data_IF_172518968061
#
_entry.id   IF_172518968061
#
_cell.length_a   1.000
_cell.length_b   1.000
_cell.length_c   1.000
_cell.angle_alpha   90.00
_cell.angle_beta   90.00
_cell.angle_gamma   90.00
#
_symmetry.space_group_name_H-M   'P 1'
#
loop_
_entity.id
_entity.type
_entity.pdbx_description
1 polymer ?
#
# COMPACT_ATOMS: atom_id res chain seq x y z
N UNK A 1 -18.59 -24.79 21.16
CA UNK A 1 -17.88 -23.94 22.19
C UNK A 1 -18.33 -22.32 21.20
N UNK A 2 -19.16 -21.49 21.83
CA UNK A 2 -19.37 -20.05 21.32
C UNK A 2 -17.96 -18.95 21.24
N UNK A 3 -17.42 -19.09 20.25
CA UNK A 3 -16.30 -17.82 19.76
C UNK A 3 -16.63 -16.33 20.53
N UNK A 4 -16.00 -16.38 21.25
CA UNK A 4 -16.34 -14.51 21.86
C UNK A 4 -16.25 -13.89 20.60
N UNK A 5 -16.82 -12.48 20.88
CA UNK A 5 -16.99 -11.56 20.09
C UNK A 5 -15.64 -11.06 19.75
N UNK A 6 -14.93 -10.72 20.52
CA UNK A 6 -13.26 -10.66 20.44
C UNK A 6 -12.45 -11.43 19.77
N UNK A 7 -12.23 -12.76 19.28
CA UNK A 7 -12.08 -13.81 19.05
C UNK A 7 -12.51 -13.55 17.68
N UNK A 8 -13.56 -13.51 17.46
CA UNK A 8 -14.37 -13.11 15.97
C UNK A 8 -13.52 -11.96 15.18
N UNK A 9 -13.53 -11.11 15.81
CA UNK A 9 -12.92 -9.85 15.43
C UNK A 9 -11.63 -9.99 15.02
N UNK A 10 -11.03 -10.63 16.30
CA UNK A 10 -9.31 -11.06 15.79
C UNK A 10 -9.09 -12.07 14.49
N UNK A 11 -10.18 -13.05 14.25
CA UNK A 11 -10.22 -13.69 13.24
C UNK A 11 -10.39 -13.02 12.34
N UNK A 12 -11.43 -12.04 12.24
CA UNK A 12 -12.02 -11.09 11.08
C UNK A 12 -10.55 -10.20 10.68
N UNK A 13 -9.36 -9.70 11.66
CA UNK A 13 -8.36 -9.03 11.06
C UNK A 13 -7.07 -9.21 10.56
N UNK A 14 -7.30 -11.12 10.92
CA UNK A 14 -6.02 -11.66 10.32
C UNK A 14 -6.41 -11.76 9.36
N UNK A 15 -7.24 -12.64 8.84
CA UNK A 15 -7.90 -12.66 7.27
C UNK A 15 -7.88 -11.26 6.45
N UNK A 16 -7.93 -10.19 6.89
CA UNK A 16 -7.81 -9.16 6.73
C UNK A 16 -6.34 -9.00 6.24
N UNK A 17 -5.55 -9.06 6.80
CA UNK A 17 -4.15 -8.56 7.40
C UNK A 17 -3.60 -9.67 5.86
N UNK A 18 -3.59 -10.88 5.79
CA UNK A 18 -3.28 -12.18 4.93
C UNK A 18 -3.63 -11.68 4.13
N UNK A 19 -5.31 -11.35 3.70
CA UNK A 19 -5.56 -11.01 1.97
C UNK A 19 -4.64 -9.38 1.78
N UNK A 20 -4.53 -8.45 2.72
CA UNK A 20 -4.01 -7.91 2.14
C UNK A 20 -2.76 -7.58 1.93
N UNK A 21 -1.65 -8.50 1.97
CA UNK A 21 -0.57 -9.15 2.04
C UNK A 21 -0.31 -9.71 0.57
N UNK A 22 -1.09 -10.97 0.78
CA UNK A 22 -1.20 -11.55 -0.43
C UNK A 22 -1.83 -11.06 -1.87
N UNK A 23 -2.74 -10.18 -1.90
CA UNK A 23 -3.59 -9.09 -2.86
C UNK A 23 -1.65 -8.67 -3.22
N UNK A 24 -1.09 -7.83 -2.94
CA UNK A 24 0.32 -7.27 -3.64
C UNK A 24 1.12 -7.83 -3.88
N UNK A 25 1.21 -9.50 -3.30
CA UNK A 25 2.36 -10.53 -3.64
C UNK A 25 2.18 -10.72 -5.11
N UNK A 26 0.58 -11.47 -5.55
CA UNK A 26 -0.34 -12.46 -6.30
C UNK A 26 -1.10 -11.52 -7.04
N UNK A 27 -1.32 -10.17 -6.74
CA UNK A 27 -2.49 -9.70 -7.35
C UNK A 27 -3.89 -9.84 -6.71
N UNK A 28 -4.89 -9.54 -7.60
CA UNK A 28 -6.07 -9.20 -6.84
C UNK A 28 -6.80 -10.59 -7.55
N UNK A 29 -6.73 -11.17 -8.51
CA UNK A 29 -6.75 -12.44 -9.22
C UNK A 29 -5.97 -13.49 -9.10
N UNK A 30 -4.58 -12.90 -8.33
CA UNK A 30 -3.48 -14.22 -8.53
C UNK A 30 -4.15 -15.29 -6.98
N UNK A 31 -5.19 -15.32 -6.11
CA UNK A 31 -5.32 -15.94 -5.17
C UNK A 31 -7.02 -16.17 -5.08
N UNK A 32 -7.51 -17.13 -4.50
CA UNK A 32 -8.54 -17.61 -3.97
C UNK A 32 -8.99 -17.38 -3.35
N UNK A 33 -10.03 -17.67 -2.63
CA UNK A 33 -10.45 -17.76 -1.29
C UNK A 33 -10.34 -18.83 -0.54
N UNK A 34 -10.06 -19.75 -1.16
CA UNK A 34 -10.08 -21.42 -0.86
C UNK A 34 -8.38 -21.12 0.16
N UNK A 35 -7.62 -20.86 -0.70
CA UNK A 35 -5.74 -20.17 -0.24
C UNK A 35 -5.52 -19.40 0.70
N UNK A 36 -6.32 -18.73 0.61
CA UNK A 36 -6.68 -17.16 2.00
C UNK A 36 -6.93 -17.90 3.24
N UNK A 37 -8.08 -18.89 3.04
CA UNK A 37 -8.49 -19.10 4.29
C UNK A 37 -7.67 -20.12 4.81
N UNK A 38 -7.23 -21.11 3.86
CA UNK A 38 -5.84 -22.00 4.53
C UNK A 38 -4.45 -21.47 5.18
N UNK A 39 -4.38 -20.14 4.71
CA UNK A 39 -3.04 -19.39 5.00
C UNK A 39 -3.56 -19.05 6.65
N UNK A 40 -5.21 -18.21 6.47
CA UNK A 40 -5.27 -18.03 7.95
C UNK A 40 -5.78 -19.37 8.79
N UNK A 41 -5.58 -20.47 8.69
CA UNK A 41 -5.57 -21.83 9.60
C UNK A 41 -6.95 -21.99 9.33
N UNK A 42 -8.29 -21.46 8.70
CA UNK A 42 -9.36 -21.88 8.63
C UNK A 42 -9.82 -22.59 7.43
N UNK A 43 -11.20 -22.99 7.57
CA UNK A 43 -12.27 -23.71 6.18
C UNK A 43 -12.43 -22.56 5.26
N UNK A 44 -12.87 -23.36 3.79
CA UNK A 44 -13.68 -21.86 3.21
C UNK A 44 -15.06 -21.92 3.85
N UNK A 45 -15.85 -22.82 4.51
CA UNK A 45 -17.42 -22.33 5.15
C UNK A 45 -16.89 -21.53 6.28
N UNK A 46 -16.00 -21.19 6.93
CA UNK A 46 -15.60 -19.63 7.82
C UNK A 46 -15.60 -18.54 7.31
N UNK A 47 -15.43 -18.04 5.79
CA UNK A 47 -15.17 -17.44 5.06
C UNK A 47 -16.49 -16.23 4.98
N UNK A 48 -17.96 -16.75 4.50
CA UNK A 48 -18.90 -16.30 4.70
C UNK A 48 -19.51 -15.98 5.86
N UNK A 49 -18.43 -15.88 7.33
CA UNK A 49 -18.92 -15.70 8.60
C UNK A 49 -18.44 -14.46 8.86
N UNK A 50 -17.59 -13.86 7.61
CA UNK A 50 -17.02 -12.94 8.02
C UNK A 50 -17.36 -11.68 7.16
N UNK A 51 -17.63 -12.37 6.27
CA UNK A 51 -17.05 -11.30 4.65
C UNK A 51 -18.87 -11.67 3.78
N UNK A 52 -19.47 -10.39 3.14
CA UNK A 52 -20.25 -10.98 2.05
C UNK A 52 -19.79 -11.85 1.12
N UNK A 53 -18.86 -10.87 0.58
CA UNK A 53 -18.24 -11.70 -0.84
C UNK A 53 -16.85 -11.28 -0.69
N UNK A 54 -16.12 -12.01 -2.04
CA UNK A 54 -14.73 -11.87 -2.11
C UNK A 54 -14.38 -10.56 -2.04
N UNK A 55 -15.48 -9.48 -3.05
CA UNK A 55 -15.23 -7.96 -2.93
C UNK A 55 -15.42 -7.39 -1.99
N UNK A 56 -15.76 -7.65 -1.22
CA UNK A 56 -16.15 -6.90 0.39
C UNK A 56 -14.33 -7.09 1.03
N UNK A 57 -13.83 -8.39 1.21
CA UNK A 57 -12.82 -8.61 1.65
C UNK A 57 -12.02 -7.84 1.04
N UNK A 58 -11.72 -8.05 -0.76
CA UNK A 58 -10.48 -6.76 -1.51
C UNK A 58 -11.24 -5.25 -0.97
N UNK A 59 -12.01 -4.87 -0.35
CA UNK A 59 -12.19 -3.70 -0.25
C UNK A 59 -11.66 -3.48 1.17
N UNK A 60 -11.78 -3.87 2.23
CA UNK A 60 -11.54 -4.06 3.33
C UNK A 60 -9.90 -4.14 3.18
N UNK A 61 -9.38 -5.35 2.76
CA UNK A 61 -8.17 -5.57 2.76
C UNK A 61 -6.87 -4.12 2.02
N UNK A 62 -7.37 -3.80 1.02
CA UNK A 62 -7.14 -2.62 0.56
C UNK A 62 -6.87 -1.30 1.02
N UNK A 63 -8.33 -1.09 1.84
CA UNK A 63 -8.05 0.11 2.74
C UNK A 63 -7.62 -0.28 4.14
N UNK A 64 -7.39 -1.64 4.37
CA UNK A 64 -6.13 -1.80 5.87
C UNK A 64 -4.78 -1.32 4.90
N UNK A 65 -4.31 -1.55 3.80
CA UNK A 65 -2.70 -2.09 3.36
C UNK A 65 -2.48 -0.43 2.94
N UNK A 66 -3.63 0.35 2.85
CA UNK A 66 -3.39 1.80 2.62
C UNK A 66 -3.14 2.85 3.76
N UNK A 67 -3.81 2.08 5.07
CA UNK A 67 -3.50 2.71 5.81
C UNK A 67 -2.34 2.81 6.99
N UNK A 68 -1.81 1.44 6.58
CA UNK A 68 0.07 1.23 7.23
C UNK A 68 1.34 2.67 6.93
N UNK A 69 0.51 3.03 5.90
CA UNK A 69 1.53 4.42 5.30
C UNK A 69 1.34 5.34 7.03
N UNK A 70 -0.19 5.73 7.24
CA UNK A 70 -0.71 6.56 8.08
C UNK A 70 0.22 6.65 9.22
N UNK A 71 -0.14 4.70 9.73
CA UNK A 71 0.43 4.47 10.89
C UNK A 71 1.87 4.44 11.41
N UNK A 72 2.70 4.23 10.02
CA UNK A 72 4.04 4.57 10.26
C UNK A 72 4.42 6.22 10.57
N UNK A 73 3.83 7.09 10.02
CA UNK A 73 3.63 8.55 10.02
C UNK A 73 3.31 8.94 11.33
N UNK A 74 2.23 8.20 11.77
CA UNK A 74 2.29 8.71 13.21
C UNK A 74 2.79 8.39 14.26
N UNK A 75 3.47 7.39 14.42
CA UNK A 75 4.49 6.56 15.06
C UNK A 75 5.68 7.37 15.18
N UNK A 76 6.07 7.79 14.05
CA UNK A 76 7.45 8.67 14.13
C UNK A 76 6.94 10.12 14.29
N UNK A 77 5.76 10.15 14.30
CA UNK A 77 5.33 11.68 14.75
C UNK A 77 5.04 11.91 16.61
N UNK A 78 4.93 10.51 17.22
CA UNK A 78 4.86 10.34 18.58
C UNK A 78 5.89 10.05 18.93
N UNK A 79 7.11 10.65 19.15
CA UNK A 79 8.65 10.24 19.64
C UNK A 79 9.95 9.37 18.71
N UNK A 80 9.39 8.97 17.71
CA UNK A 80 10.78 8.42 16.68
C UNK A 80 11.50 8.83 16.06
N UNK A 81 12.14 8.01 15.55
CA UNK A 81 13.73 9.09 14.64
C UNK A 81 12.05 10.31 13.60
N UNK A 82 12.10 11.53 13.44
CA UNK A 82 11.59 12.32 12.43
C UNK A 82 11.98 11.66 11.11
N UNK A 83 10.71 10.95 10.40
CA UNK A 83 10.60 11.41 8.89
C UNK A 83 10.89 12.17 7.93
N UNK A 84 11.96 12.67 7.20
CA UNK A 84 12.21 13.20 6.34
C UNK A 84 11.77 13.06 5.31
N UNK A 85 11.36 14.34 4.15
CA UNK A 85 10.86 13.76 2.90
C UNK A 85 11.79 12.69 2.01
N UNK A 86 12.98 13.15 2.00
CA UNK A 86 14.38 11.91 1.74
C UNK A 86 14.14 10.64 1.72
N UNK A 87 14.23 10.17 3.16
CA UNK A 87 14.29 9.35 3.90
C UNK A 87 12.94 8.08 3.45
N UNK A 88 11.84 9.13 3.48
CA UNK A 88 10.51 8.73 2.61
C UNK A 88 10.72 8.04 1.06
N UNK A 89 11.18 8.90 0.77
CA UNK A 89 11.71 8.37 -0.85
C UNK A 89 12.55 7.71 -1.02
N UNK A 90 13.82 7.48 -0.27
CA UNK A 90 14.53 6.40 -0.49
C UNK A 90 13.57 5.23 0.09
N UNK A 91 13.51 5.17 1.17
CA UNK A 91 12.74 3.88 1.39
C UNK A 91 11.67 2.87 0.33
N UNK A 92 10.84 4.26 -0.09
CA UNK A 92 9.72 3.88 -1.15
C UNK A 92 10.67 3.35 -2.23
N UNK A 93 11.66 3.99 -3.15
CA UNK A 93 12.44 3.26 -3.96
C UNK A 93 13.84 2.71 -3.96
N UNK A 94 13.16 2.08 -2.80
CA UNK A 94 14.57 0.88 -2.50
C UNK A 94 14.32 -0.41 -3.18
N UNK A 95 15.18 -1.19 -3.33
CA UNK A 95 15.11 -2.66 -4.02
C UNK A 95 14.48 -3.43 -2.76
N UNK A 96 14.85 -3.24 -1.69
CA UNK A 96 13.95 -3.60 -0.42
C UNK A 96 12.39 -3.98 -0.77
N UNK A 97 11.67 -2.78 -0.83
CA UNK A 97 10.42 -2.31 -1.43
C UNK A 97 9.98 -2.84 -2.40
N UNK A 98 10.73 -2.57 -3.83
CA UNK A 98 10.62 -3.31 -4.71
C UNK A 98 10.62 -5.16 -4.96
N UNK A 99 11.15 -5.94 -4.11
CA UNK A 99 11.98 -7.19 -3.42
C UNK A 99 10.40 -8.26 -2.89
N UNK A 100 9.83 -6.91 -2.13
CA UNK A 100 8.91 -7.50 -1.05
C UNK A 100 7.41 -6.93 -1.22
N UNK A 101 6.77 -6.62 -2.34
CA UNK A 101 5.50 -6.37 -2.18
C UNK A 101 4.67 -6.28 -1.90
N UNK A 102 4.40 -7.52 -1.21
CA UNK A 102 3.05 -7.83 0.09
C UNK A 102 3.59 -6.91 1.18
N UNK A 103 4.82 -5.97 1.93
CA UNK A 103 4.99 -5.50 2.81
C UNK A 103 4.93 -4.26 2.27
N UNK A 104 4.61 -3.38 1.06
CA UNK A 104 4.82 -2.35 0.13
C UNK A 104 3.50 -1.73 0.16
N UNK A 105 3.58 -0.87 -0.75
CA UNK A 105 2.24 0.57 -0.61
C UNK A 105 1.34 -0.60 -1.82
N UNK A 106 -0.03 -0.66 -1.44
CA UNK A 106 -0.45 -1.47 -2.48
C UNK A 106 -1.03 -0.67 -3.87
N UNK A 107 -0.85 0.44 -4.04
CA UNK A 107 -0.81 1.39 -4.80
C UNK A 107 0.32 1.28 -6.27
N UNK A 108 1.68 1.29 -5.32
CA UNK A 108 2.75 0.75 -6.86
C UNK A 108 2.68 -0.59 -6.82
N UNK A 109 1.68 -2.14 -5.94
CA UNK A 109 1.49 -3.28 -6.51
C UNK A 109 0.37 -3.33 -7.42
N UNK A 110 -0.45 -2.97 -6.84
CA UNK A 110 -2.41 -3.22 -7.57
C UNK A 110 -3.26 -1.70 -8.58
N UNK A 111 -2.05 -1.04 -8.62
CA UNK A 111 -2.89 -0.05 -9.44
C UNK A 111 -3.75 -0.45 -10.67
N UNK A 112 -3.14 -1.34 -11.72
CA UNK A 112 -3.72 -2.35 -12.74
C UNK A 112 -5.08 -2.61 -12.46
N UNK A 113 -4.71 -3.37 -11.11
CA UNK A 113 -5.95 -4.04 -10.75
C UNK A 113 -6.86 -2.98 -9.90
N UNK A 114 -6.58 -2.04 -8.93
CA UNK A 114 -7.44 -0.94 -8.52
C UNK A 114 -8.29 -0.64 -9.87
N UNK A 115 -8.12 0.32 -11.06
CA UNK A 115 -8.34 0.31 -11.84
C UNK A 115 -9.68 -0.48 -12.96
N UNK A 116 -9.77 -1.73 -12.35
CA UNK A 116 -10.49 -3.06 -12.89
C UNK A 116 -11.57 -3.26 -12.11
N UNK A 117 -11.10 -3.03 -10.59
CA UNK A 117 -12.27 -3.57 -9.25
C UNK A 117 -13.45 -2.70 -10.03
N UNK A 118 -14.67 -3.22 -8.42
CA UNK A 118 -15.55 -3.22 -8.78
C UNK A 118 -15.66 -0.88 -8.00
N UNK A 119 -17.00 -0.62 -7.92
CA UNK A 119 -17.32 0.66 -7.23
C UNK A 119 -16.68 1.28 -6.13
N UNK A 120 -17.32 0.35 -5.27
CA UNK A 120 -17.14 -0.29 -3.92
C UNK A 120 -15.30 0.11 -3.94
N UNK A 121 -14.70 -1.18 -3.87
CA UNK A 121 -13.08 -1.01 -3.58
C UNK A 121 -12.73 -0.19 -4.27
N UNK A 122 -12.92 0.72 -5.66
CA UNK A 122 -12.34 1.92 -6.17
C UNK A 122 -12.44 2.90 -5.42
N UNK A 123 -13.93 3.10 -4.61
CA UNK A 123 -14.21 4.00 -3.52
C UNK A 123 -13.59 4.49 -2.64
N UNK A 124 -13.11 2.84 -2.01
CA UNK A 124 -12.53 3.11 -0.24
C UNK A 124 -10.84 3.01 -1.04
N UNK A 125 -10.38 2.95 -2.13
CA UNK A 125 -8.65 2.97 -3.10
C UNK A 125 -8.98 4.44 -2.71
N UNK A 126 -9.56 5.43 -3.35
CA UNK A 126 -9.64 6.67 -3.78
C UNK A 126 -9.51 7.43 -2.30
N UNK A 127 -10.51 7.04 -1.54
CA UNK A 127 -10.59 7.85 -0.66
C UNK A 127 -9.01 7.82 0.38
N UNK A 128 -8.61 6.71 0.65
CA UNK A 128 -7.40 5.95 1.65
C UNK A 128 -6.22 7.08 0.44
N UNK A 129 -6.07 6.91 -0.81
CA UNK A 129 -5.00 7.86 -1.56
C UNK A 129 -4.96 9.35 -1.51
N UNK A 130 -6.21 9.32 -1.10
CA UNK A 130 -6.20 11.32 -0.65
C UNK A 130 -5.98 11.23 0.31
N UNK A 131 -6.46 10.61 1.13
CA UNK A 131 -5.58 10.74 2.76
C UNK A 131 -3.95 10.74 2.93
N UNK A 132 -3.63 9.95 2.04
CA UNK A 132 -2.06 9.63 1.92
C UNK A 132 -1.31 11.60 1.78
N UNK A 133 -2.25 11.43 -0.02
CA UNK A 133 -1.81 12.40 -0.70
C UNK A 133 -1.75 13.88 0.46
N UNK A 134 -2.77 13.56 1.18
CA UNK A 134 -2.72 15.23 2.27
C UNK A 134 -1.67 14.75 2.99
N UNK A 135 -1.39 13.30 3.60
CA UNK A 135 -0.42 13.14 4.72
C UNK A 135 1.02 13.50 4.59
N UNK A 136 1.23 13.17 2.81
CA UNK A 136 2.61 12.97 2.12
C UNK A 136 2.71 15.57 1.77
N UNK A 137 1.48 15.59 1.94
CA UNK A 137 1.80 17.42 1.91
C UNK A 137 2.17 18.08 3.33
N UNK A 138 1.25 17.55 4.36
CA UNK A 138 2.19 18.02 5.37
C UNK A 138 3.58 17.57 5.51
N UNK A 139 4.05 16.64 5.17
CA UNK A 139 5.55 16.35 5.22
C UNK A 139 6.43 17.13 4.59
N UNK A 140 5.94 17.22 3.29
CA UNK A 140 6.51 18.16 2.23
C UNK A 140 6.53 19.84 2.54
N UNK A 141 5.46 20.39 3.50
CA UNK A 141 5.23 21.69 3.93
C UNK A 141 6.12 21.70 5.24
N UNK A 142 6.40 20.83 5.55
CA UNK A 142 7.47 20.58 7.18
C UNK A 142 8.72 21.24 6.41
N UNK A 143 9.40 20.57 4.88
CA UNK A 143 10.59 20.69 4.43
C UNK A 143 10.49 21.81 4.16
N UNK A 144 9.92 22.27 3.12
CA UNK A 144 9.82 23.50 1.88
C UNK A 144 9.23 24.87 2.36
N UNK A 145 8.09 24.63 3.34
CA UNK A 145 7.57 25.94 3.77
C UNK A 145 6.86 26.84 2.50
N UNK A 146 5.81 25.53 1.77
CA UNK A 146 5.70 26.19 -0.19
C UNK A 146 3.75 26.24 0.22
N UNK A 147 2.75 26.55 -0.59
CA UNK A 147 1.81 26.56 -0.91
C UNK A 147 1.25 25.94 -1.88
N UNK A 148 2.27 25.04 -3.03
CA UNK A 148 2.12 24.20 -3.46
C UNK A 148 1.73 22.61 -3.17
N UNK A 149 2.53 22.42 -2.10
CA UNK A 149 2.18 20.89 -1.38
C UNK A 149 1.31 20.28 -2.01
N UNK A 150 -0.57 20.38 -2.21
CA UNK A 150 -0.74 19.17 -2.97
C UNK A 150 -0.11 18.50 -4.12
N UNK A 151 -1.05 19.86 -4.67
CA UNK A 151 0.30 19.33 -6.67
C UNK A 151 1.65 18.11 -6.84
N UNK A 152 2.44 18.95 -5.66
CA UNK A 152 3.65 18.30 -5.66
C UNK A 152 3.60 17.09 -5.13
N UNK A 153 2.97 17.01 -3.70
CA UNK A 153 2.58 15.73 -3.31
C UNK A 153 1.86 14.26 -4.21
N UNK A 154 0.95 14.84 -5.14
CA UNK A 154 0.07 14.28 -6.11
C UNK A 154 1.51 13.51 -7.41
N UNK A 155 1.99 14.52 -7.36
CA UNK A 155 3.47 13.89 -8.43
C UNK A 155 4.49 13.21 -8.15
N UNK A 156 4.89 13.39 -6.88
CA UNK A 156 5.36 12.69 -6.03
C UNK A 156 5.12 11.31 -5.80
N UNK A 157 3.78 10.86 -5.42
CA UNK A 157 3.12 9.73 -5.04
C UNK A 157 3.05 8.94 -6.69
N UNK A 158 3.03 9.36 -7.60
CA UNK A 158 2.25 9.32 -9.20
C UNK A 158 3.87 8.58 -9.68
N UNK A 159 5.41 9.20 -9.51
CA UNK A 159 6.46 8.87 -9.58
C UNK A 159 6.77 7.66 -8.85
N UNK A 160 6.62 7.63 -7.87
CA UNK A 160 6.90 6.60 -6.90
C UNK A 160 6.18 5.60 -6.71
N UNK A 161 5.14 5.57 -7.10
CA UNK A 161 4.19 4.34 -7.36
C UNK A 161 4.29 3.98 -8.86
N UNK A 162 4.72 4.77 -10.10
CA UNK A 162 5.30 4.04 -11.22
C UNK A 162 6.39 3.56 -11.50
N UNK A 163 7.67 3.93 -10.81
CA UNK A 163 8.42 3.62 -10.72
C UNK A 163 9.14 2.48 -10.28
N UNK A 164 7.98 1.79 -8.81
CA UNK A 164 8.10 0.75 -8.40
C UNK A 164 7.90 -0.33 -9.18
N UNK A 165 6.35 -0.11 -9.76
CA UNK A 165 5.80 -1.16 -10.65
C UNK A 165 6.55 -0.91 -11.57
N UNK A 166 7.07 -0.22 -12.68
CA UNK A 166 8.04 -0.54 -13.98
C UNK A 166 9.20 -0.95 -13.38
N UNK A 167 9.89 -0.91 -12.30
CA UNK A 167 11.08 -1.67 -11.69
C UNK A 167 10.87 -3.33 -11.47
N UNK A 168 9.49 -3.89 -10.42
CA UNK A 168 8.99 -4.81 -10.96
C UNK A 168 8.43 -5.66 -12.26
N UNK A 169 8.22 -5.01 -13.01
CA UNK A 169 7.85 -5.87 -14.81
C UNK A 169 9.08 -5.62 -15.07
N UNK A 170 9.70 -5.22 -15.22
CA UNK A 170 11.51 -5.40 -16.31
C UNK A 170 12.08 -7.04 -15.40
N UNK A 171 12.77 -7.57 -16.08
CA UNK A 171 13.67 -9.09 -15.81
C UNK A 171 14.96 -8.12 -15.72
N UNK A 172 15.58 -7.05 -16.52
CA UNK A 172 16.93 -6.31 -16.05
C UNK A 172 16.89 -5.80 -15.38
N UNK A 173 18.16 -6.59 -14.44
CA UNK A 173 18.24 -6.09 -12.71
C UNK A 173 18.86 -4.79 -12.82
N UNK A 174 19.91 -4.18 -13.82
CA UNK A 174 20.23 -2.68 -13.73
C UNK A 174 19.00 -1.90 -14.45
N UNK A 175 18.69 -1.99 -15.24
CA UNK A 175 17.51 -1.46 -15.80
C UNK A 175 16.54 -1.02 -14.32
N UNK A 176 16.24 -2.39 -13.90
CA UNK A 176 15.28 -2.07 -11.90
C UNK A 176 15.61 -1.06 -11.32
N UNK A 177 17.15 -1.22 -11.22
CA UNK A 177 18.18 -0.68 -10.40
C UNK A 177 17.64 1.20 -11.09
N UNK A 178 18.77 1.09 -12.37
CA UNK A 178 18.49 2.89 -12.78
C UNK A 178 16.96 3.39 -12.19
N UNK A 179 15.92 2.87 -13.02
CA UNK A 179 14.46 3.53 -12.67
C UNK A 179 14.43 4.49 -11.21
N UNK A 180 14.36 3.37 -10.43
CA UNK A 180 14.37 3.42 -9.10
C UNK A 180 15.65 4.83 -8.55
N UNK A 181 16.78 4.75 -9.52
CA UNK A 181 18.11 5.72 -8.74
C UNK A 181 17.52 7.25 -9.51
N UNK A 182 16.97 7.11 -11.00
CA UNK A 182 16.83 7.88 -11.21
C UNK A 182 15.22 8.60 -10.72
N UNK A 183 14.48 8.04 -10.21
CA UNK A 183 13.35 9.10 -9.94
C UNK A 183 13.49 9.51 -8.47
N UNK A 184 14.42 8.91 -7.66
CA UNK A 184 14.47 9.08 -6.44
C UNK A 184 15.62 10.44 -6.53
N UNK A 185 16.43 10.54 -7.44
CA UNK A 185 17.12 11.84 -7.20
C UNK A 185 16.51 12.57 -7.96
N UNK A 186 15.61 12.59 -8.81
CA UNK A 186 14.63 13.35 -9.33
C UNK A 186 13.90 14.25 -8.66
N UNK A 187 13.51 13.48 -7.65
CA UNK A 187 12.66 13.90 -6.42
C UNK A 187 13.49 14.71 -5.22
N UNK A 188 14.15 14.22 -5.24
CA UNK A 188 15.18 14.72 -3.97
C UNK A 188 16.07 16.06 -4.66
N UNK A 189 16.16 16.52 -5.75
CA UNK A 189 16.69 17.24 -6.79
C UNK A 189 15.62 18.14 -7.89
N UNK A 190 14.47 18.56 -7.39
CA UNK A 190 13.77 19.36 -8.78
C UNK A 190 14.57 20.29 -9.55
N UNK A 191 15.44 20.98 -9.44
CA UNK A 191 16.76 21.36 -10.27
C UNK A 191 17.54 20.83 -11.35
N UNK A 192 17.41 19.10 -11.13
CA UNK A 192 17.49 18.39 -12.41
C UNK A 192 16.69 18.09 -12.97
#
# INVERSE_FOLDING_TARGET
MRHSKTEKANTHKRIVAIAAKKFREEGLAGIGIADLMKEAGLTVGGFYKHFKSRDALVAEAIGSALELWKDRIDAAAAGGPRVSYESLVDDYLSEAHRDHPGMGCPVGALAGDLARSDKRTRAVATRKIRDNIELLATLIRDTTKTDKDTARSRAVMTYCAGAISMARAVSDKELSREILKTVSQRLKNPAL
#
